data_IF_917988778374
#
_entry.id   IF_917988778374
#
_cell.length_a   1.000
_cell.length_b   1.000
_cell.length_c   1.000
_cell.angle_alpha   90.00
_cell.angle_beta   90.00
_cell.angle_gamma   90.00
#
_symmetry.space_group_name_H-M   'P 1'
#
loop_
_entity.id
_entity.type
_entity.pdbx_description
1 polymer ?
#
# COMPACT_ATOMS: atom_id res chain seq x y z
N UNK A 1 7.96 -9.48 -6.65
CA UNK A 1 7.72 -10.33 -5.52
C UNK A 1 7.11 -8.56 -4.89
N UNK A 2 5.90 -8.89 -3.88
CA UNK A 2 5.88 -7.72 -2.87
C UNK A 2 5.97 -7.84 -1.51
N UNK A 3 6.54 -7.11 -0.30
CA UNK A 3 6.77 -7.62 0.87
C UNK A 3 6.90 -6.15 1.71
N UNK A 4 6.51 -6.11 2.71
CA UNK A 4 6.61 -4.53 3.59
C UNK A 4 6.04 -4.82 4.91
N UNK A 5 5.64 -3.79 5.60
CA UNK A 5 4.63 -4.03 7.09
C UNK A 5 4.10 -2.68 7.24
N UNK A 6 3.64 -3.27 8.97
CA UNK A 6 3.09 -2.43 9.46
C UNK A 6 3.75 -1.41 10.56
N UNK A 7 3.23 -0.10 10.84
CA UNK A 7 3.97 0.70 11.62
C UNK A 7 3.09 1.47 12.49
N UNK A 8 3.93 1.04 13.69
CA UNK A 8 2.55 1.67 14.89
C UNK A 8 1.61 0.73 15.89
N UNK A 9 2.43 -0.37 15.83
CA UNK A 9 2.08 -1.75 16.76
C UNK A 9 2.90 -1.63 17.29
N UNK A 10 3.27 -0.39 18.27
CA UNK A 10 3.91 -0.59 19.82
C UNK A 10 5.76 -0.67 19.51
N UNK A 11 6.25 -0.92 18.29
CA UNK A 11 7.46 -1.29 18.04
C UNK A 11 8.31 -0.39 17.91
N UNK A 12 9.59 -0.56 17.87
CA UNK A 12 10.65 0.32 18.30
C UNK A 12 11.17 0.90 17.05
N UNK A 13 12.13 2.09 16.98
CA UNK A 13 12.71 2.60 15.97
C UNK A 13 13.73 1.21 15.28
N UNK A 14 14.44 0.41 16.44
CA UNK A 14 15.18 -0.31 15.85
C UNK A 14 14.29 -1.82 15.05
N UNK A 15 13.12 -1.73 15.48
CA UNK A 15 12.52 -3.09 15.36
C UNK A 15 12.34 -2.05 13.46
N UNK A 16 11.75 -1.07 13.40
CA UNK A 16 11.18 -0.57 11.91
C UNK A 16 12.57 -0.42 11.18
N UNK A 17 13.93 -0.50 11.95
CA UNK A 17 15.40 0.13 10.88
C UNK A 17 15.30 -1.67 10.63
N UNK A 18 14.78 -2.81 11.69
CA UNK A 18 15.36 -4.12 11.28
C UNK A 18 14.31 -4.69 10.27
N UNK A 19 13.35 -4.17 9.91
CA UNK A 19 12.21 -4.63 9.19
C UNK A 19 12.98 -4.61 7.82
N UNK A 20 13.00 -3.02 7.53
CA UNK A 20 13.60 -2.45 6.47
C UNK A 20 14.92 -2.95 5.79
N UNK A 21 16.20 -3.29 7.03
CA UNK A 21 17.68 -4.00 6.51
C UNK A 21 16.91 -5.47 6.17
N UNK A 22 16.12 -6.01 6.62
CA UNK A 22 15.90 -7.64 6.28
C UNK A 22 15.12 -7.47 4.66
N UNK A 23 14.13 -6.73 4.16
CA UNK A 23 13.92 -6.37 3.13
C UNK A 23 15.16 -5.96 2.09
N UNK A 24 15.88 -4.86 2.53
CA UNK A 24 16.90 -4.35 1.79
C UNK A 24 17.83 -5.45 1.40
N UNK A 25 18.29 -6.91 2.36
CA UNK A 25 19.22 -7.47 2.03
C UNK A 25 18.38 -8.96 1.68
N UNK A 26 17.73 -8.62 0.64
CA UNK A 26 16.96 -10.08 0.49
C UNK A 26 18.03 -10.13 -0.99
N UNK A 27 17.70 -11.54 -1.31
CA UNK A 27 18.85 -11.60 -2.91
C UNK A 27 18.32 -10.45 -4.18
N UNK A 28 17.17 -10.50 -4.13
CA UNK A 28 16.55 -8.97 -4.77
C UNK A 28 15.73 -8.25 -3.74
N UNK A 29 15.60 -6.55 -4.10
CA UNK A 29 14.70 -5.91 -3.80
C UNK A 29 13.08 -6.52 -3.57
N UNK A 30 12.41 -6.41 -2.87
CA UNK A 30 10.96 -6.65 -3.29
C UNK A 30 10.29 -5.10 -4.60
N UNK A 31 10.05 -5.80 -5.43
CA UNK A 31 9.30 -4.75 -6.60
C UNK A 31 8.86 -4.06 -5.80
N UNK A 32 7.38 -4.26 -5.21
CA UNK A 32 7.14 -3.20 -4.33
C UNK A 32 6.99 -3.26 -2.86
N UNK A 33 7.23 -2.50 -1.93
CA UNK A 33 7.62 -2.49 -0.37
C UNK A 33 6.29 -1.77 0.26
N UNK A 34 5.24 -2.64 0.77
CA UNK A 34 3.86 -1.39 1.36
C UNK A 34 4.40 -1.43 2.77
N UNK A 35 3.78 -0.11 3.14
CA UNK A 35 4.47 0.56 4.24
C UNK A 35 3.00 1.39 5.54
N UNK A 36 2.43 0.19 5.86
CA UNK A 36 0.72 0.45 6.09
C UNK A 36 1.26 1.21 7.76
N UNK A 37 0.52 2.06 7.91
CA UNK A 37 0.46 2.38 9.08
C UNK A 37 -0.68 1.50 10.03
N UNK A 38 -0.55 1.31 10.97
CA UNK A 38 -1.68 0.51 11.87
C UNK A 38 -2.64 1.05 11.82
N UNK A 39 -3.96 0.66 11.13
CA UNK A 39 -4.99 0.94 11.52
C UNK A 39 -5.69 -0.13 13.04
N UNK A 40 -6.35 0.84 13.92
CA UNK A 40 -6.37 0.81 14.92
C UNK A 40 -8.52 -0.13 15.13
N UNK A 41 -8.64 -1.06 15.47
CA UNK A 41 -9.59 -1.97 14.96
C UNK A 41 -10.38 -2.59 16.79
N UNK A 42 -11.44 -1.87 16.75
CA UNK A 42 -12.01 -2.31 18.29
C UNK A 42 -11.72 -4.29 18.39
N UNK A 43 -11.83 -4.47 19.27
CA UNK A 43 -11.26 -5.75 19.73
C UNK A 43 -10.04 -6.61 19.18
N UNK A 44 -9.24 -5.55 18.59
CA UNK A 44 -7.77 -5.94 18.58
C UNK A 44 -7.25 -6.31 19.77
N UNK A 45 -5.77 -6.76 20.11
CA UNK A 45 -4.69 -6.32 20.85
C UNK A 45 -4.42 -4.66 21.27
N UNK A 46 -4.54 -3.87 19.66
CA UNK A 46 -3.59 -2.92 19.33
C UNK A 46 -4.52 -1.48 19.71
N UNK A 47 -5.72 -1.78 19.69
CA UNK A 47 -6.63 -0.85 19.50
C UNK A 47 -6.54 0.16 21.03
N UNK A 48 -5.97 -0.14 22.00
CA UNK A 48 -5.52 1.15 22.62
C UNK A 48 -4.53 1.32 22.80
N UNK A 49 -3.62 1.05 21.78
CA UNK A 49 -2.02 1.22 21.64
C UNK A 49 -1.88 3.11 21.30
N UNK A 50 -0.89 3.63 21.89
CA UNK A 50 -0.86 5.11 21.49
C UNK A 50 -0.70 5.93 19.68
N UNK A 51 -0.90 6.58 18.99
CA UNK A 51 -0.63 7.17 17.74
C UNK A 51 0.95 7.15 17.29
N UNK A 52 1.34 6.77 16.54
CA UNK A 52 2.71 6.80 16.26
C UNK A 52 2.91 8.34 15.38
N UNK A 53 3.78 9.09 15.98
CA UNK A 53 4.32 10.48 15.73
C UNK A 53 4.23 10.83 13.90
N UNK A 54 3.06 11.07 13.55
CA UNK A 54 3.26 11.34 12.00
C UNK A 54 4.77 11.40 11.44
N UNK A 55 5.59 12.26 11.88
CA UNK A 55 6.88 12.18 11.28
C UNK A 55 7.57 10.99 11.42
N UNK A 56 7.67 9.53 12.77
CA UNK A 56 8.34 8.47 12.48
C UNK A 56 7.43 7.99 11.27
N UNK A 57 6.49 7.93 11.07
CA UNK A 57 5.81 7.31 9.40
C UNK A 57 6.56 7.69 8.47
N UNK A 58 6.31 9.09 8.25
CA UNK A 58 7.18 9.57 6.70
C UNK A 58 8.96 9.59 6.83
N UNK A 59 9.46 9.71 7.82
CA UNK A 59 10.86 8.62 8.33
C UNK A 59 11.30 7.46 7.80
N UNK A 60 9.90 7.04 7.94
CA UNK A 60 9.85 5.18 7.69
C UNK A 60 9.92 4.81 5.87
N UNK A 61 9.17 5.51 5.82
CA UNK A 61 8.68 5.73 4.02
C UNK A 61 10.17 6.68 3.25
N UNK A 62 10.60 7.36 4.12
CA UNK A 62 12.14 8.14 3.44
C UNK A 62 13.27 7.06 3.77
N UNK A 63 13.56 6.50 4.76
CA UNK A 63 14.72 5.31 5.13
C UNK A 63 14.24 4.20 3.88
N UNK A 64 12.88 3.69 3.67
CA UNK A 64 12.97 2.52 2.95
C UNK A 64 13.11 2.68 1.48
N UNK A 65 12.86 4.26 1.05
CA UNK A 65 13.09 4.57 -0.76
C UNK A 65 14.67 4.95 -0.86
N UNK A 66 15.38 4.95 0.43
CA UNK A 66 16.73 5.24 0.29
C UNK A 66 17.35 3.81 0.35
N UNK A 67 17.10 2.84 1.12
CA UNK A 67 17.98 1.64 1.52
C UNK A 67 16.80 0.73 0.43
N UNK A 68 16.23 1.43 -0.49
CA UNK A 68 15.27 -0.02 -2.12
C UNK A 68 14.92 1.42 -2.85
N UNK A 69 15.98 2.18 -3.84
CA UNK A 69 16.04 3.28 -4.79
C UNK A 69 15.13 2.49 -6.02
N UNK A 70 14.85 1.77 -6.46
CA UNK A 70 14.07 0.69 -7.83
C UNK A 70 12.71 0.22 -6.86
N UNK A 71 12.81 0.06 -6.20
CA UNK A 71 10.97 -0.41 -5.47
C UNK A 71 9.93 0.29 -5.60
N UNK A 72 9.10 0.47 -5.42
CA UNK A 72 8.07 0.87 -5.17
C UNK A 72 7.42 1.00 -3.74
N UNK A 73 7.31 2.28 -2.75
CA UNK A 73 7.60 2.33 -1.75
C UNK A 73 5.96 2.48 -1.70
N UNK A 74 5.22 1.99 -1.17
CA UNK A 74 3.65 1.85 -1.46
C UNK A 74 2.77 2.22 0.13
N UNK A 75 2.21 3.48 -0.35
CA UNK A 75 1.71 4.26 1.03
C UNK A 75 0.20 3.16 0.95
N UNK A 76 0.05 2.54 1.90
CA UNK A 76 -1.08 1.76 2.12
C UNK A 76 -2.45 2.47 2.89
N UNK A 77 -2.16 0.93 3.91
CA UNK A 77 -3.24 1.34 5.00
C UNK A 77 -3.31 2.11 5.56
N UNK A 78 -4.06 2.99 6.31
CA UNK A 78 -4.07 4.15 7.53
C UNK A 78 -4.16 5.24 6.23
N UNK A 79 -3.79 5.50 5.47
CA UNK A 79 -4.55 6.72 4.43
C UNK A 79 -5.37 7.33 4.85
N UNK A 80 -7.08 7.02 4.89
CA UNK A 80 -8.09 7.44 5.25
C UNK A 80 -7.76 8.35 6.44
N UNK A 81 -6.83 8.05 7.56
CA UNK A 81 -6.61 8.84 8.83
C UNK A 81 -6.06 9.96 8.26
N UNK A 82 -4.75 9.99 7.62
CA UNK A 82 -3.81 11.09 7.23
C UNK A 82 -4.42 12.41 6.63
N UNK A 83 -4.13 13.12 6.98
CA UNK A 83 -4.32 14.14 6.18
C UNK A 83 -3.46 14.86 5.34
N UNK A 84 -4.05 15.60 4.22
CA UNK A 84 -3.32 16.09 3.00
C UNK A 84 -1.77 16.25 2.96
N UNK A 85 -1.72 16.93 4.13
CA UNK A 85 -0.35 17.56 4.27
C UNK A 85 0.53 16.13 4.57
N UNK A 86 0.04 15.14 5.41
CA UNK A 86 0.86 14.33 6.08
C UNK A 86 1.20 13.19 4.42
N UNK A 87 0.41 13.04 3.83
CA UNK A 87 -0.10 12.51 2.34
C UNK A 87 1.48 12.94 1.37
N UNK A 88 1.34 13.95 1.38
CA UNK A 88 2.23 15.00 0.67
C UNK A 88 3.35 14.81 1.01
N UNK A 89 4.10 14.73 2.24
CA UNK A 89 4.76 14.46 2.92
C UNK A 89 5.36 12.95 3.07
N UNK A 90 4.51 12.07 2.23
CA UNK A 90 4.77 10.74 2.57
C UNK A 90 5.13 10.61 0.95
N UNK A 91 4.25 10.79 0.01
CA UNK A 91 5.13 11.25 -1.58
C UNK A 91 6.85 11.89 -1.72
N UNK A 92 6.84 13.05 -1.23
CA UNK A 92 8.02 13.72 -0.94
C UNK A 92 9.13 12.83 -0.64
N UNK A 93 9.08 12.16 0.53
CA UNK A 93 9.58 10.79 1.39
C UNK A 93 10.29 9.97 0.04
N UNK A 94 8.80 9.75 -0.38
CA UNK A 94 9.49 9.01 -1.55
C UNK A 94 8.14 7.51 -1.95
N UNK A 95 7.55 7.72 -1.22
CA UNK A 95 5.88 6.84 -1.57
C UNK A 95 5.87 7.04 -3.46
N UNK A 96 5.67 5.93 -3.85
CA UNK A 96 5.20 6.42 -5.54
C UNK A 96 4.18 5.11 -5.67
N UNK A 97 3.52 4.45 -4.87
CA UNK A 97 2.52 3.80 -4.85
C UNK A 97 1.41 3.83 -4.01
N UNK A 98 0.14 3.74 -4.29
CA UNK A 98 -1.06 3.52 -3.56
C UNK A 98 -1.80 2.65 -3.98
N UNK A 99 -3.00 2.59 -2.80
CA UNK A 99 -4.25 1.13 -3.45
C UNK A 99 -4.94 2.59 -3.85
N UNK A 100 -6.09 2.13 -4.86
CA UNK A 100 -6.96 3.30 -5.39
C UNK A 100 -8.07 2.20 -5.62
N UNK A 101 -9.32 2.88 -4.63
CA UNK A 101 -10.58 2.66 -4.60
C UNK A 101 -11.29 2.68 -3.99
N UNK A 102 -12.78 2.66 -3.28
CA UNK A 102 -13.20 2.81 -2.18
C UNK A 102 -12.95 2.13 -0.93
N UNK A 103 -12.63 0.64 -1.04
CA UNK A 103 -11.89 0.18 -0.16
C UNK A 103 -10.81 -0.45 -0.41
N UNK A 104 -10.25 -0.98 1.12
CA UNK A 104 -9.12 -2.26 1.13
C UNK A 104 -9.88 -3.71 1.71
N UNK A 105 -8.60 -4.25 2.00
CA UNK A 105 -9.44 -5.51 2.48
C UNK A 105 -10.70 -5.57 3.56
N UNK A 106 -10.86 -4.76 4.54
CA UNK A 106 -11.30 -4.58 6.00
C UNK A 106 -11.37 -3.47 6.42
N UNK A 107 -11.08 -2.20 5.49
CA UNK A 107 -11.07 -0.50 5.84
C UNK A 107 -11.42 0.25 4.60
N UNK A 108 -12.12 1.42 5.00
CA UNK A 108 -12.27 1.97 4.38
C UNK A 108 -10.68 2.58 3.11
N UNK A 109 -10.84 3.14 1.90
CA UNK A 109 -9.84 3.89 1.44
C UNK A 109 -10.06 4.80 1.28
N UNK A 110 -9.09 5.98 0.62
CA UNK A 110 -9.64 7.60 0.41
C UNK A 110 -10.21 7.31 -0.61
N UNK A 111 -11.35 8.14 -1.23
CA UNK A 111 -12.28 8.16 -1.79
C UNK A 111 -11.75 8.76 -3.67
N UNK A 112 -11.52 7.96 -4.80
CA UNK A 112 -10.84 7.59 -5.49
C UNK A 112 -10.48 9.53 -6.20
N UNK A 113 -11.85 10.10 -6.20
CA UNK A 113 -12.51 11.57 -6.57
C UNK A 113 -10.93 12.78 -5.08
N UNK A 114 -10.69 11.98 -3.99
CA UNK A 114 -10.27 12.76 -2.89
C UNK A 114 -8.30 12.50 -3.40
N UNK A 115 -8.38 11.21 -3.88
CA UNK A 115 -6.97 10.99 -4.15
C UNK A 115 -6.77 11.70 -5.53
N UNK A 116 -7.37 11.88 -6.34
CA UNK A 116 -7.10 12.71 -7.77
C UNK A 116 -7.18 14.42 -7.41
N UNK A 117 -7.49 15.14 -6.80
CA UNK A 117 -7.33 16.00 -6.30
C UNK A 117 -6.26 16.80 -5.49
N UNK A 118 -5.74 16.08 -4.73
CA UNK A 118 -4.38 15.53 -3.41
C UNK A 118 -3.40 15.72 -4.49
N UNK A 119 -3.39 14.61 -6.20
CA UNK A 119 -2.50 14.28 -7.20
C UNK A 119 -2.56 15.18 -7.55
N UNK A 120 -3.58 16.06 -8.60
CA UNK A 120 -3.47 17.10 -9.09
C UNK A 120 -2.52 18.52 -8.55
N UNK A 121 -2.75 18.65 -6.91
CA UNK A 121 -2.35 19.72 -6.35
C UNK A 121 -0.87 19.51 -5.76
N UNK A 122 -0.54 18.40 -6.16
CA UNK A 122 0.88 18.02 -5.93
C UNK A 122 1.79 17.82 -7.65
N UNK A 123 0.87 17.90 -8.74
CA UNK A 123 1.68 17.52 -9.47
C UNK A 123 2.20 16.20 -9.72
N UNK A 124 1.26 14.98 -9.31
CA UNK A 124 1.37 13.70 -9.35
C UNK A 124 0.60 13.57 -10.41
N UNK A 125 1.63 12.00 -11.22
CA UNK A 125 1.02 11.62 -12.69
C UNK A 125 1.07 10.33 -12.33
N UNK A 126 0.04 9.51 -12.53
CA UNK A 126 -0.16 7.85 -12.71
C UNK A 126 1.35 7.58 -13.64
N UNK A 127 2.13 6.35 -13.55
CA UNK A 127 2.82 6.06 -14.52
C UNK A 127 2.34 6.21 -16.08
N UNK A 128 2.39 6.25 -17.28
CA UNK A 128 2.28 5.53 -18.14
C UNK A 128 2.58 4.22 -18.59
N UNK A 129 1.75 2.95 -18.29
CA UNK A 129 2.43 1.70 -18.85
C UNK A 129 2.06 1.31 -20.39
N UNK A 130 2.72 1.42 -21.39
CA UNK A 130 2.78 0.89 -22.62
C UNK A 130 1.39 0.32 -22.40
N UNK A 131 0.31 0.31 -22.67
CA UNK A 131 -0.76 -0.14 -23.01
C UNK A 131 -0.56 -1.39 -23.97
N UNK A 132 -1.07 -3.04 -22.71
CA UNK A 132 -1.34 -4.36 -24.17
C UNK A 132 -2.54 -3.35 -25.20
N UNK A 133 -2.74 -3.63 -26.42
CA UNK A 133 -3.57 -3.31 -26.89
C UNK A 133 -5.11 -3.70 -26.25
N UNK A 134 -6.05 -3.09 -27.35
CA UNK A 134 -7.00 -2.54 -26.49
C UNK A 134 -7.97 -4.50 -27.01
N UNK A 135 -7.38 -5.22 -27.73
CA UNK A 135 -7.38 -6.39 -28.18
C UNK A 135 -7.06 -7.65 -26.91
N UNK A 136 -6.04 -7.28 -26.27
CA UNK A 136 -5.61 -7.66 -25.23
C UNK A 136 -6.28 -7.41 -23.37
N UNK A 137 -6.96 -6.56 -23.44
CA UNK A 137 -7.58 -5.89 -22.56
C UNK A 137 -9.32 -6.82 -22.63
N UNK A 138 -9.64 -6.64 -23.66
CA UNK A 138 -10.74 -7.17 -24.37
C UNK A 138 -10.92 -8.70 -23.53
N UNK A 139 -9.49 -9.51 -24.45
CA UNK A 139 -9.60 -10.84 -23.58
C UNK A 139 -9.50 -10.98 -22.22
N UNK A 140 -8.64 -10.17 -21.71
CA UNK A 140 -8.39 -10.62 -20.50
C UNK A 140 -10.09 -10.22 -19.21
N UNK A 141 -10.93 -9.27 -19.68
CA UNK A 141 -11.83 -9.22 -19.05
C UNK A 141 -13.13 -10.22 -19.93
N UNK A 142 -12.75 -10.89 -20.79
CA UNK A 142 -13.73 -11.90 -21.37
C UNK A 142 -13.25 -13.12 -20.48
N UNK A 143 -11.88 -13.31 -20.54
CA UNK A 143 -11.48 -14.75 -19.75
C UNK A 143 -11.93 -14.54 -18.23
N UNK A 144 -11.66 -12.97 -17.67
CA UNK A 144 -12.32 -13.03 -16.29
C UNK A 144 -13.51 -12.96 -15.70
N UNK A 145 -14.36 -12.54 -17.03
CA UNK A 145 -16.04 -12.68 -16.82
C UNK A 145 -16.06 -14.54 -16.92
N UNK A 146 -15.66 -15.20 -17.70
CA UNK A 146 -16.13 -16.25 -17.94
C UNK A 146 -15.32 -17.42 -16.72
N UNK A 147 -14.19 -17.17 -15.73
CA UNK A 147 -14.02 -17.20 -14.74
C UNK A 147 -15.39 -17.45 -13.55
N UNK A 148 -15.80 -16.20 -13.42
CA UNK A 148 -17.20 -15.48 -12.52
C UNK A 148 -18.22 -16.54 -13.07
N UNK A 149 -18.33 -17.18 -14.14
CA UNK A 149 -19.82 -18.06 -14.57
C UNK A 149 -18.92 -19.91 -14.42
N UNK A 150 -17.86 -19.90 -13.87
CA UNK A 150 -17.95 -20.80 -13.19
C UNK A 150 -18.11 -21.86 -12.10
N UNK A 151 -19.62 -22.55 -12.38
CA UNK A 151 -19.93 -23.10 -11.11
C UNK A 151 -19.39 -23.52 -10.35
N UNK A 152 -19.28 -23.43 -8.73
CA UNK A 152 -19.09 -23.39 -7.65
C UNK A 152 -18.73 -25.04 -7.11
N UNK A 153 -17.74 -25.58 -7.10
CA UNK A 153 -17.99 -26.76 -6.98
C UNK A 153 -17.80 -26.98 -5.32
N UNK A 154 -18.60 -27.90 -4.51
CA UNK A 154 -18.69 -28.40 -3.35
C UNK A 154 -18.58 -29.98 -3.52
N UNK A 155 -17.68 -30.37 -2.61
CA UNK A 155 -17.31 -31.55 -2.15
C UNK A 155 -17.57 -31.98 -1.06
N UNK A 156 -18.49 -32.77 -1.14
CA UNK A 156 -18.27 -34.12 0.28
C UNK A 156 -16.68 -34.48 0.72
N UNK A 157 -16.77 -33.99 1.83
CA UNK A 157 -15.98 -34.97 3.08
C UNK A 157 -16.37 -36.16 3.81
N UNK A 158 -16.11 -37.36 3.52
CA UNK A 158 -16.38 -38.67 4.40
C UNK A 158 -15.26 -38.95 4.92
#
# INVERSE_FOLDING_TARGET
VCAGGIVGMGESRRDRAGLLQQLANLPAHPESVPVNMLVKVKGTPFENLDDLDPFEFVRTIAVARILMPKSFVRLSAGRETMNDELQALCFMAGANSIFYGEKLLTTPNPEADKDQQLFERLGLHALQHEDYSDAVQEAVIADAVAEQEQPVRYYEVS
#
